data_IF_293869872779
#
_entry.id   IF_293869872779
#
_cell.length_a   1.000
_cell.length_b   1.000
_cell.length_c   1.000
_cell.angle_alpha   90.00
_cell.angle_beta   90.00
_cell.angle_gamma   90.00
#
_symmetry.space_group_name_H-M   'P 1'
#
loop_
_entity.id
_entity.type
_entity.pdbx_description
1 polymer ?
#
# COMPACT_ATOMS: atom_id res chain seq x y z
N UNK A 1 14.27 11.55 -36.13
CA UNK A 1 13.46 11.64 -34.80
C UNK A 1 13.94 11.27 -33.56
N UNK A 2 13.20 11.95 -32.69
CA UNK A 2 13.70 12.33 -31.48
C UNK A 2 13.97 10.44 -30.77
N UNK A 3 14.77 10.58 -29.55
CA UNK A 3 14.70 8.80 -29.37
C UNK A 3 13.23 8.85 -28.41
N UNK A 4 12.58 7.77 -29.46
CA UNK A 4 11.62 6.90 -28.43
C UNK A 4 11.72 6.61 -26.89
N UNK A 5 10.79 7.05 -26.22
CA UNK A 5 10.82 6.54 -24.65
C UNK A 5 9.44 6.00 -24.35
N UNK A 6 9.25 4.78 -23.85
CA UNK A 6 7.72 4.00 -22.98
C UNK A 6 7.74 4.61 -21.94
N UNK A 7 6.85 4.96 -21.80
CA UNK A 7 6.26 5.92 -20.25
C UNK A 7 4.68 4.75 -19.77
N UNK A 8 5.01 3.80 -19.05
CA UNK A 8 3.90 2.94 -18.48
C UNK A 8 2.99 3.60 -17.13
N UNK A 9 1.81 3.93 -17.68
CA UNK A 9 1.22 4.38 -17.34
C UNK A 9 0.11 3.91 -15.78
N UNK A 10 0.09 4.10 -14.53
CA UNK A 10 -0.06 3.40 -13.86
C UNK A 10 -1.38 3.84 -12.99
N UNK A 11 -2.88 3.48 -13.23
CA UNK A 11 -3.86 4.27 -12.44
C UNK A 11 -4.57 2.92 -11.80
N UNK A 12 -5.97 3.52 -10.72
CA UNK A 12 -6.46 2.70 -10.03
C UNK A 12 -7.71 2.50 -10.86
N UNK A 13 -8.64 1.22 -10.87
CA UNK A 13 -10.25 1.28 -11.48
C UNK A 13 -10.87 1.71 -10.98
N UNK A 14 -12.36 1.39 -11.43
CA UNK A 14 -13.55 1.58 -10.62
C UNK A 14 -14.22 0.47 -9.92
N UNK A 15 -13.44 -0.55 -10.09
CA UNK A 15 -14.18 -1.66 -8.94
C UNK A 15 -14.37 -1.64 -7.81
N UNK A 16 -15.73 -2.05 -7.53
CA UNK A 16 -15.76 -2.22 -5.98
C UNK A 16 -16.06 -3.07 -5.06
N UNK A 17 -15.75 -3.84 -3.99
CA UNK A 17 -15.15 -2.90 -2.92
C UNK A 17 -13.93 -2.12 -2.96
N UNK A 18 -12.82 -2.98 -3.35
CA UNK A 18 -11.56 -2.65 -3.55
C UNK A 18 -11.37 -2.12 -5.32
N UNK A 19 -10.60 -0.93 -5.13
CA UNK A 19 -9.89 -0.82 -6.91
C UNK A 19 -8.28 -1.75 -7.51
N UNK A 20 -8.41 -1.90 -8.56
CA UNK A 20 -7.22 -2.70 -8.60
C UNK A 20 -6.64 -1.83 -9.61
N UNK A 21 -4.87 -1.62 -9.93
CA UNK A 21 -4.32 -1.44 -10.60
C UNK A 21 -3.90 -1.84 -11.86
N UNK A 22 -4.35 -0.85 -12.60
CA UNK A 22 -3.84 -1.04 -13.85
C UNK A 22 -2.75 -0.24 -14.57
N UNK A 23 -2.27 -0.76 -16.08
CA UNK A 23 -1.34 -0.20 -16.45
C UNK A 23 -1.33 -0.38 -18.14
N UNK A 24 -0.71 0.65 -18.89
CA UNK A 24 -0.44 0.66 -20.37
C UNK A 24 0.54 1.28 -20.67
N UNK A 25 1.67 1.03 -21.58
CA UNK A 25 2.29 1.41 -21.57
C UNK A 25 1.91 2.69 -22.99
N UNK A 26 2.44 3.64 -23.11
CA UNK A 26 2.65 5.03 -24.37
C UNK A 26 4.05 4.93 -25.05
N UNK A 27 4.05 4.63 -26.53
CA UNK A 27 5.70 4.86 -26.78
C UNK A 27 5.40 6.57 -27.41
N UNK A 28 6.37 7.51 -27.46
CA UNK A 28 6.49 8.98 -27.81
C UNK A 28 7.89 9.14 -27.44
N UNK A 29 8.38 10.70 -28.41
CA UNK A 29 9.50 11.05 -28.28
C UNK A 29 9.18 12.25 -27.60
N UNK A 30 8.06 12.60 -27.10
CA UNK A 30 7.99 14.00 -25.49
C UNK A 30 8.58 13.68 -24.36
N UNK A 31 9.70 14.77 -24.22
CA UNK A 31 10.15 14.57 -22.88
C UNK A 31 9.93 14.12 -21.55
N UNK A 32 8.47 14.50 -21.57
CA UNK A 32 8.22 14.32 -20.02
C UNK A 32 6.50 13.58 -20.81
N UNK A 33 5.96 12.61 -19.81
CA UNK A 33 4.90 12.01 -19.60
C UNK A 33 3.39 13.06 -20.53
N UNK A 34 2.75 12.86 -21.74
CA UNK A 34 1.95 13.31 -22.31
C UNK A 34 0.61 13.02 -21.10
N UNK A 35 -0.45 13.56 -21.19
CA UNK A 35 -1.81 13.20 -20.59
C UNK A 35 -2.43 11.86 -21.79
N UNK A 36 -3.01 10.95 -21.48
CA UNK A 36 -3.51 10.34 -22.02
C UNK A 36 -4.90 9.83 -22.12
N UNK A 37 -5.73 8.82 -22.70
CA UNK A 37 -6.84 8.19 -22.72
C UNK A 37 -6.73 6.97 -22.63
N UNK A 38 -8.04 6.26 -21.69
CA UNK A 38 -8.68 4.81 -22.06
C UNK A 38 -9.52 4.69 -21.70
N UNK A 39 -10.11 3.29 -22.13
CA UNK A 39 -11.75 3.14 -22.08
C UNK A 39 -12.36 2.97 -20.63
N UNK A 40 -12.81 3.59 -20.19
CA UNK A 40 -13.08 3.13 -19.03
C UNK A 40 -13.84 2.74 -18.55
N UNK A 41 -15.22 1.88 -19.78
CA UNK A 41 -15.94 0.71 -19.65
C UNK A 41 -15.46 -0.36 -19.71
N UNK A 42 -13.96 -0.67 -19.70
CA UNK A 42 -13.28 -1.87 -19.35
C UNK A 42 -13.10 -2.13 -17.65
N UNK A 43 -12.87 -1.00 -17.30
CA UNK A 43 -12.40 -0.69 -15.99
C UNK A 43 -13.43 0.20 -14.93
N UNK A 44 -14.87 -0.02 -15.53
CA UNK A 44 -16.23 0.70 -14.27
C UNK A 44 -16.25 2.10 -13.86
N UNK A 45 -15.65 2.68 -14.84
CA UNK A 45 -15.16 3.93 -14.86
C UNK A 45 -15.87 5.03 -15.61
N UNK A 46 -16.39 4.35 -16.54
CA UNK A 46 -17.47 5.32 -17.74
C UNK A 46 -18.62 4.19 -17.87
N UNK A 47 -19.33 4.17 -18.76
CA UNK A 47 -20.65 3.60 -19.56
C UNK A 47 -20.10 3.49 -20.83
N UNK A 48 -20.38 2.40 -21.50
CA UNK A 48 -20.03 1.87 -22.93
C UNK A 48 -20.41 3.13 -23.75
N UNK A 49 -21.52 4.30 -24.07
CA UNK A 49 -21.63 4.97 -25.02
C UNK A 49 -21.20 6.22 -24.95
N UNK A 50 -19.94 6.55 -24.03
CA UNK A 50 -19.60 7.53 -23.52
C UNK A 50 -18.43 6.76 -22.50
N UNK A 51 -17.28 5.93 -23.25
CA UNK A 51 -16.39 5.13 -22.74
C UNK A 51 -14.78 6.03 -22.45
N UNK A 52 -14.44 6.89 -22.77
CA UNK A 52 -13.28 7.98 -22.82
C UNK A 52 -13.19 8.18 -21.06
N UNK A 53 -11.71 8.11 -20.56
CA UNK A 53 -11.28 8.77 -19.54
C UNK A 53 -9.99 8.77 -19.55
N UNK A 54 -9.59 9.89 -19.03
CA UNK A 54 -8.33 10.39 -19.20
C UNK A 54 -7.28 9.79 -17.68
N UNK A 55 -5.84 9.96 -18.28
CA UNK A 55 -4.97 9.56 -17.18
C UNK A 55 -4.00 10.68 -17.47
N UNK A 56 -3.93 11.68 -15.98
CA UNK A 56 -3.18 12.57 -16.47
C UNK A 56 -2.25 12.17 -15.05
N UNK A 57 -0.80 12.42 -15.51
CA UNK A 57 0.60 12.20 -14.82
C UNK A 57 0.79 13.00 -13.45
N UNK A 58 0.92 12.11 -12.45
CA UNK A 58 1.29 13.37 -10.98
C UNK A 58 1.98 12.99 -10.73
N UNK A 59 3.14 11.72 -11.10
CA UNK A 59 4.40 11.57 -10.55
C UNK A 59 5.17 10.54 -11.43
N UNK A 60 6.13 10.81 -12.13
CA UNK A 60 7.08 10.22 -12.58
C UNK A 60 8.14 9.26 -12.07
N UNK A 61 8.55 7.93 -11.97
CA UNK A 61 9.49 7.20 -11.62
C UNK A 61 10.36 6.66 -12.86
N UNK A 62 11.91 6.56 -12.84
CA UNK A 62 12.74 5.50 -13.12
C UNK A 62 12.23 4.11 -13.19
N UNK A 63 11.84 3.45 -14.17
CA UNK A 63 11.60 2.43 -14.13
C UNK A 63 12.85 0.87 -13.89
N UNK A 64 12.75 0.05 -13.27
CA UNK A 64 13.41 -0.81 -12.92
C UNK A 64 13.10 -1.92 -13.83
N UNK A 65 12.05 -2.20 -14.68
CA UNK A 65 11.38 -2.88 -15.39
C UNK A 65 11.65 -2.77 -17.12
N UNK A 66 10.54 -3.30 -17.97
CA UNK A 66 10.66 -2.76 -19.48
C UNK A 66 10.49 -1.59 -19.74
N UNK A 67 9.52 -0.75 -18.90
CA UNK A 67 9.71 0.11 -19.72
C UNK A 67 10.59 1.66 -19.19
N UNK A 68 10.81 2.47 -19.84
CA UNK A 68 11.74 3.64 -19.39
C UNK A 68 11.47 3.97 -18.28
N UNK A 69 10.21 5.04 -18.22
CA UNK A 69 9.78 5.11 -17.27
C UNK A 69 8.32 4.55 -16.40
N UNK A 70 7.96 4.53 -15.19
CA UNK A 70 6.84 4.58 -14.61
C UNK A 70 6.05 5.62 -14.07
N UNK A 71 4.39 6.05 -14.53
CA UNK A 71 3.24 7.08 -14.53
C UNK A 71 2.95 6.78 -13.43
N UNK A 72 2.54 7.35 -12.59
CA UNK A 72 1.68 7.18 -11.92
C UNK A 72 0.44 8.43 -11.84
N UNK A 73 -0.94 7.93 -12.40
CA UNK A 73 -1.63 9.18 -12.61
C UNK A 73 -3.16 8.63 -11.89
N UNK A 74 -3.62 10.20 -12.24
CA UNK A 74 -5.05 10.42 -11.81
C UNK A 74 -6.49 9.91 -13.00
N UNK A 75 -7.10 9.78 -12.50
CA UNK A 75 -8.19 9.50 -13.29
C UNK A 75 -9.59 10.88 -13.54
N UNK A 76 -9.79 11.27 -14.65
CA UNK A 76 -10.10 12.28 -15.02
C UNK A 76 -11.53 12.02 -16.27
N UNK A 77 -13.02 12.26 -16.27
CA UNK A 77 -13.86 11.86 -16.87
C UNK A 77 -13.29 13.23 -18.38
N UNK A 78 -13.75 12.62 -19.40
CA UNK A 78 -13.63 13.13 -20.66
C UNK A 78 -13.42 14.82 -20.58
N UNK A 79 -14.67 15.51 -19.83
CA UNK A 79 -14.47 16.55 -19.35
C UNK A 79 -13.36 17.42 -19.06
N UNK A 80 -12.35 16.71 -18.62
CA UNK A 80 -11.36 16.75 -17.62
C UNK A 80 -11.95 17.17 -16.23
N UNK A 81 -12.82 17.14 -15.43
CA UNK A 81 -13.16 16.81 -14.56
C UNK A 81 -13.05 16.02 -13.55
N UNK A 82 -12.41 15.68 -12.46
CA UNK A 82 -11.94 14.73 -11.45
C UNK A 82 -13.32 13.68 -11.80
N UNK A 83 -12.92 12.30 -11.69
CA UNK A 83 -13.69 11.31 -12.25
C UNK A 83 -13.84 11.25 -10.50
N UNK A 84 -15.63 10.43 -10.39
CA UNK A 84 -15.75 9.99 -8.53
C UNK A 84 -15.07 8.61 -7.88
N UNK A 85 -14.02 7.57 -8.70
CA UNK A 85 -13.36 7.24 -8.45
C UNK A 85 -11.98 7.24 -8.02
N UNK A 86 -11.09 8.48 -8.32
CA UNK A 86 -10.43 9.81 -8.37
C UNK A 86 -10.19 9.79 -6.36
N UNK A 87 -9.38 8.97 -5.97
CA UNK A 87 -9.40 9.77 -4.40
C UNK A 87 -8.16 10.40 -4.35
N UNK A 88 -7.55 10.15 -4.96
CA UNK A 88 -6.10 10.53 -5.16
C UNK A 88 -5.85 12.26 -4.66
N UNK A 89 -7.42 13.29 -5.40
CA UNK A 89 -7.10 14.18 -5.76
C UNK A 89 -8.15 14.58 -4.81
N UNK A 90 -9.11 14.31 -3.72
CA UNK A 90 -9.75 14.51 -2.03
C UNK A 90 -8.24 14.62 -1.37
N UNK A 91 -7.50 13.34 -1.23
CA UNK A 91 -6.21 13.65 -0.58
C UNK A 91 -5.32 14.20 -0.72
N UNK A 92 -5.13 15.15 -2.08
CA UNK A 92 -4.11 16.11 -1.96
C UNK A 92 -4.32 17.51 -1.95
N UNK A 93 -5.94 17.76 -1.92
CA UNK A 93 -6.70 18.89 -1.24
C UNK A 93 -6.36 19.39 -0.16
N UNK A 94 -5.80 18.24 0.61
CA UNK A 94 -5.93 18.27 2.56
C UNK A 94 -4.19 17.61 2.85
N UNK A 95 -3.42 16.98 2.68
CA UNK A 95 -2.45 16.80 2.61
C UNK A 95 -1.69 17.76 1.83
N UNK A 96 -0.46 18.12 2.95
CA UNK A 96 0.52 18.80 3.12
C UNK A 96 2.35 18.45 2.85
N UNK A 97 3.17 18.98 2.66
CA UNK A 97 4.15 18.03 2.98
C UNK A 97 5.14 18.23 4.02
N UNK A 98 4.22 19.09 5.08
CA UNK A 98 4.81 18.92 6.82
C UNK A 98 4.03 17.82 6.94
N UNK A 99 3.41 16.91 6.76
CA UNK A 99 2.80 15.11 6.94
C UNK A 99 3.54 14.31 6.69
N UNK A 100 4.63 13.37 7.11
CA UNK A 100 5.52 12.28 7.19
C UNK A 100 4.56 11.10 7.36
N UNK A 101 4.67 10.45 6.25
CA UNK A 101 3.74 8.86 6.48
C UNK A 101 4.85 8.08 6.23
N UNK A 102 4.57 6.82 7.18
CA UNK A 102 5.42 5.41 6.68
C UNK A 102 4.58 4.49 6.74
N UNK A 103 4.44 3.72 5.77
CA UNK A 103 3.79 2.98 5.68
C UNK A 103 4.45 1.04 5.79
N UNK A 104 3.69 0.55 6.58
CA UNK A 104 4.06 -0.86 6.75
C UNK A 104 3.19 -2.04 6.48
N UNK A 105 3.23 -2.77 4.82
CA UNK A 105 2.52 -3.30 3.76
C UNK A 105 3.33 -4.58 4.42
N UNK A 106 2.08 -5.35 4.98
CA UNK A 106 1.98 -6.55 4.75
C UNK A 106 1.06 -7.55 3.79
N UNK A 107 2.15 -8.39 3.28
CA UNK A 107 1.33 -9.65 2.06
C UNK A 107 1.51 -10.61 2.56
N UNK A 108 0.93 -12.07 1.56
CA UNK A 108 1.58 -12.97 1.20
C UNK A 108 1.82 -12.88 -0.35
N UNK A 109 2.81 -13.99 -0.34
CA UNK A 109 2.73 -14.78 -1.41
C UNK A 109 2.12 -15.64 -1.63
N UNK A 110 1.88 -16.06 -3.10
CA UNK A 110 0.59 -17.44 -3.09
C UNK A 110 1.14 -18.21 -4.35
N UNK A 111 1.00 -19.49 -4.50
CA UNK A 111 0.82 -20.18 -5.43
C UNK A 111 0.02 -19.70 -6.56
N UNK A 112 -0.05 -20.59 -7.45
CA UNK A 112 -1.15 -20.08 -8.56
C UNK A 112 -2.48 -20.65 -8.53
N UNK A 113 -3.05 -21.49 -7.30
CA UNK A 113 -4.12 -22.04 -6.73
C UNK A 113 -4.62 -21.09 -5.81
N UNK A 114 -3.70 -19.77 -5.14
CA UNK A 114 -4.45 -19.04 -4.51
C UNK A 114 -4.00 -19.25 -2.87
N UNK A 115 -3.04 -20.87 -2.53
CA UNK A 115 -2.73 -21.07 -1.35
C UNK A 115 -1.20 -20.59 -1.23
N UNK A 116 -0.95 -19.81 -0.02
CA UNK A 116 -0.17 -19.40 0.72
C UNK A 116 1.63 -20.06 0.19
N UNK A 117 2.46 -19.29 -0.29
CA UNK A 117 3.98 -19.71 -0.74
C UNK A 117 4.25 -21.02 0.50
N UNK A 118 5.06 -21.82 0.01
CA UNK A 118 5.51 -22.88 1.15
C UNK A 118 4.34 -23.85 1.64
N UNK A 119 2.68 -23.47 1.53
CA UNK A 119 1.96 -24.65 2.32
C UNK A 119 1.56 -25.47 1.49
N UNK A 120 2.39 -25.78 0.28
CA UNK A 120 2.38 -27.04 -0.56
C UNK A 120 2.10 -28.20 -0.23
N UNK A 121 2.85 -28.22 1.06
CA UNK A 121 2.48 -29.80 1.92
C UNK A 121 1.27 -29.81 2.80
N UNK A 122 0.77 -28.88 2.85
CA UNK A 122 -0.22 -28.68 3.95
C UNK A 122 -0.51 -27.45 4.81
N UNK A 123 -0.89 -27.40 5.70
CA UNK A 123 -0.71 -26.29 6.69
C UNK A 123 0.63 -26.33 7.66
N UNK A 124 1.63 -25.20 7.33
CA UNK A 124 2.98 -25.51 8.31
C UNK A 124 2.76 -25.17 9.99
N UNK A 125 3.70 -25.42 10.41
CA UNK A 125 4.15 -24.99 11.57
C UNK A 125 2.97 -23.82 12.19
N UNK A 126 2.55 -23.99 13.53
CA UNK A 126 1.90 -22.64 13.97
C UNK A 126 3.23 -21.68 13.93
N UNK A 127 2.19 -20.01 13.62
CA UNK A 127 2.72 -18.96 13.35
C UNK A 127 3.57 -18.37 15.25
N UNK A 128 4.37 -17.52 14.40
CA UNK A 128 5.49 -16.76 15.35
C UNK A 128 6.83 -17.36 15.13
N UNK A 129 7.60 -18.75 14.47
CA UNK A 129 8.85 -19.14 14.26
C UNK A 129 9.43 -18.59 13.09
N UNK A 130 8.58 -18.00 12.02
CA UNK A 130 8.57 -17.28 10.75
C UNK A 130 8.97 -15.78 10.66
N UNK A 131 8.56 -15.41 12.19
CA UNK A 131 9.42 -13.67 11.91
C UNK A 131 10.27 -13.59 12.26
N UNK A 132 11.05 -12.17 10.89
CA UNK A 132 12.76 -12.62 10.65
C UNK A 132 13.29 -13.92 10.53
N UNK A 133 12.70 -14.98 9.90
CA UNK A 133 13.18 -16.21 9.69
C UNK A 133 14.29 -16.35 8.64
N UNK A 134 15.04 -17.59 9.27
CA UNK A 134 16.50 -17.41 8.27
C UNK A 134 16.57 -18.95 8.09
N UNK A 135 16.76 -19.70 6.95
CA UNK A 135 16.88 -20.54 6.52
C UNK A 135 15.57 -21.33 5.68
N UNK A 136 15.75 -22.31 4.51
CA UNK A 136 14.43 -22.62 4.08
C UNK A 136 13.19 -23.36 4.99
N UNK A 137 13.69 -23.36 5.78
CA UNK A 137 12.49 -24.43 6.90
C UNK A 137 11.80 -23.38 7.28
N UNK A 138 12.05 -22.04 7.39
CA UNK A 138 11.49 -20.71 8.39
C UNK A 138 10.90 -19.82 7.41
N UNK A 139 11.54 -19.61 5.83
CA UNK A 139 11.34 -18.35 5.36
C UNK A 139 10.67 -19.16 3.97
N UNK A 140 9.53 -18.67 2.91
CA UNK A 140 9.14 -18.67 1.97
C UNK A 140 9.56 -17.21 0.71
N UNK A 141 9.92 -17.23 -0.63
CA UNK A 141 9.93 -15.92 -1.26
C UNK A 141 10.59 -14.93 -1.29
N UNK A 142 11.77 -15.07 -0.25
CA UNK A 142 12.81 -14.14 -0.13
C UNK A 142 13.17 -13.72 -0.95
N UNK A 143 13.84 -14.35 -2.17
CA UNK A 143 14.03 -13.98 -3.53
C UNK A 143 13.29 -12.91 -4.46
N UNK A 144 12.08 -13.10 -4.15
CA UNK A 144 11.18 -11.87 -4.87
C UNK A 144 11.23 -10.44 -3.65
N UNK A 145 11.26 -11.15 -2.34
CA UNK A 145 10.88 -9.95 -1.74
C UNK A 145 12.30 -8.88 -1.71
N UNK A 146 13.19 -9.75 -1.86
CA UNK A 146 14.44 -8.76 -2.00
C UNK A 146 14.34 -7.88 -3.65
N UNK A 147 14.01 -8.66 -4.46
CA UNK A 147 13.90 -8.20 -6.00
C UNK A 147 13.15 -7.38 -5.93
N UNK A 148 12.21 -7.22 -5.25
CA UNK A 148 11.06 -6.58 -4.61
C UNK A 148 11.90 -4.48 -4.11
N UNK A 149 12.44 -4.61 -3.40
CA UNK A 149 13.06 -4.47 -2.53
C UNK A 149 14.16 -3.26 -3.63
N UNK A 150 14.65 -4.45 -4.14
CA UNK A 150 15.98 -3.46 -5.20
C UNK A 150 15.04 -2.84 -6.65
N UNK A 151 13.81 -3.54 -6.87
CA UNK A 151 13.09 -2.28 -8.14
C UNK A 151 12.74 -1.15 -7.32
N UNK A 152 11.80 -0.85 -5.78
CA UNK A 152 11.92 -0.01 -5.45
C UNK A 152 12.90 1.06 -5.22
N UNK A 153 14.04 0.73 -4.77
CA UNK A 153 14.79 1.43 -5.06
C UNK A 153 15.83 1.66 -5.96
N UNK A 154 15.58 1.21 -6.76
CA UNK A 154 16.09 1.87 -8.45
C UNK A 154 15.06 2.83 -8.88
N UNK A 155 13.85 2.52 -9.04
CA UNK A 155 12.57 3.55 -9.24
C UNK A 155 12.90 4.77 -8.23
N UNK A 156 13.85 4.71 -7.44
CA UNK A 156 13.79 6.06 -6.64
C UNK A 156 12.81 6.15 -5.48
N UNK A 157 12.15 5.14 -5.02
CA UNK A 157 11.27 4.93 -3.82
C UNK A 157 12.03 4.94 -2.47
N UNK A 158 11.42 5.55 -1.74
CA UNK A 158 12.34 5.28 -0.15
C UNK A 158 11.78 4.12 0.23
N UNK A 159 12.11 2.82 0.21
CA UNK A 159 12.05 1.58 1.27
C UNK A 159 13.09 1.75 2.16
N UNK A 160 12.49 1.33 3.35
CA UNK A 160 13.36 1.44 4.45
C UNK A 160 13.30 0.20 5.34
N UNK A 161 13.23 -0.83 4.70
CA UNK A 161 13.15 -2.15 4.90
C UNK A 161 12.31 -3.16 4.67
N UNK A 162 12.64 -4.52 4.42
CA UNK A 162 11.66 -5.63 4.84
C UNK A 162 11.60 -7.23 5.54
N UNK A 163 10.97 -7.17 6.12
CA UNK A 163 10.80 -8.76 6.39
C UNK A 163 10.32 -9.63 6.55
N UNK A 164 10.44 -11.01 6.76
CA UNK A 164 9.46 -11.74 6.89
C UNK A 164 8.30 -11.70 8.34
N UNK A 165 7.36 -12.30 8.07
CA UNK A 165 6.45 -11.90 8.89
C UNK A 165 6.07 -13.39 9.24
N UNK A 166 5.13 -13.39 10.09
CA UNK A 166 4.66 -14.55 11.40
C UNK A 166 4.17 -16.02 10.89
N UNK A 167 4.21 -15.68 9.23
CA UNK A 167 3.56 -16.80 8.76
C UNK A 167 4.20 -17.29 7.30
N UNK A 168 4.59 -18.31 7.46
CA UNK A 168 5.07 -19.05 5.88
C UNK A 168 4.65 -17.94 4.64
N UNK A 169 5.40 -17.79 3.88
CA UNK A 169 5.01 -17.06 3.38
C UNK A 169 4.50 -15.73 3.31
N UNK A 170 4.63 -15.17 4.40
CA UNK A 170 4.04 -13.81 4.44
C UNK A 170 5.13 -12.85 4.29
N UNK A 171 5.15 -11.44 4.33
CA UNK A 171 5.92 -10.76 3.91
C UNK A 171 5.69 -9.17 4.71
N UNK A 172 6.54 -8.68 4.95
CA UNK A 172 6.40 -7.33 4.84
C UNK A 172 7.14 -5.94 4.30
N UNK A 173 7.01 -4.87 3.83
CA UNK A 173 8.07 -3.84 3.38
C UNK A 173 7.91 -2.69 4.22
N UNK A 174 8.63 -1.71 4.19
CA UNK A 174 8.26 -0.48 5.08
C UNK A 174 8.81 0.94 4.11
N UNK A 175 7.82 1.48 3.35
CA UNK A 175 7.91 2.69 2.30
C UNK A 175 7.43 4.07 3.44
N UNK A 176 8.87 5.29 2.98
CA UNK A 176 8.47 6.18 3.92
C UNK A 176 8.14 7.08 3.06
N UNK A 177 7.40 8.19 3.07
CA UNK A 177 7.03 9.59 2.30
C UNK A 177 6.37 10.66 2.84
N UNK A 178 6.66 12.42 1.89
CA UNK A 178 6.22 12.70 2.76
C UNK A 178 4.86 13.58 1.46
N UNK A 179 3.73 13.52 2.28
CA UNK A 179 2.88 14.75 1.33
C UNK A 179 2.13 13.59 0.85
N UNK A 180 1.27 13.97 -0.64
CA UNK A 180 0.90 13.33 -1.50
C UNK A 180 1.62 12.09 -1.94
N UNK A 181 2.97 12.72 -1.87
CA UNK A 181 3.67 11.36 -2.83
C UNK A 181 3.99 10.09 -2.21
N UNK A 182 4.01 10.42 -0.72
CA UNK A 182 3.62 9.07 -0.18
C UNK A 182 2.86 7.84 -0.36
N UNK A 183 1.64 8.63 -0.49
CA UNK A 183 1.04 7.51 -1.06
C UNK A 183 0.86 7.24 -2.79
N UNK A 184 1.28 8.18 -3.32
CA UNK A 184 1.96 7.70 -4.59
C UNK A 184 2.71 6.59 -4.93
N UNK A 185 3.91 6.98 -3.62
CA UNK A 185 5.21 5.99 -3.48
C UNK A 185 4.49 4.59 -2.93
N UNK A 186 3.62 4.60 -2.16
CA UNK A 186 2.96 3.65 -1.77
C UNK A 186 2.25 2.82 -3.17
N UNK A 187 1.47 2.85 -3.70
CA UNK A 187 0.78 2.41 -5.09
C UNK A 187 1.64 2.02 -6.02
N UNK A 188 3.04 2.81 -6.22
CA UNK A 188 3.94 2.26 -7.14
C UNK A 188 4.61 1.38 -6.66
N UNK A 189 4.83 1.25 -5.29
CA UNK A 189 5.41 0.42 -4.93
C UNK A 189 4.97 -1.20 -4.39
N UNK A 190 3.79 -0.87 -4.51
CA UNK A 190 3.00 -2.00 -5.18
C UNK A 190 2.46 -2.92 -6.08
N UNK A 191 2.63 -1.95 -6.70
CA UNK A 191 2.65 -1.96 -8.25
C UNK A 191 3.85 -2.71 -8.50
N UNK A 192 5.63 -2.15 -8.43
CA UNK A 192 6.29 -3.14 -8.50
C UNK A 192 6.43 -4.25 -7.68
N UNK A 193 5.89 -4.72 -6.61
CA UNK A 193 5.78 -6.14 -5.98
C UNK A 193 4.94 -6.98 -6.73
N UNK A 194 3.84 -6.25 -7.74
CA UNK A 194 2.78 -7.59 -8.36
C UNK A 194 3.43 -7.77 -10.02
N UNK A 195 4.41 -6.90 -10.00
CA UNK A 195 5.17 -7.17 -11.65
C UNK A 195 6.38 -7.70 -11.52
N UNK A 196 7.12 -7.47 -10.39
CA UNK A 196 8.51 -8.67 -9.76
C UNK A 196 7.66 -10.16 -9.42
N UNK A 197 6.99 -10.62 -8.69
CA UNK A 197 5.96 -11.42 -8.11
C UNK A 197 5.59 -12.45 -9.74
N UNK A 198 5.03 -11.52 -10.35
CA UNK A 198 4.74 -11.89 -11.94
C UNK A 198 5.84 -12.51 -12.22
N UNK A 199 7.07 -12.15 -12.45
CA UNK A 199 8.28 -13.06 -13.15
C UNK A 199 8.62 -14.08 -12.54
N UNK A 200 8.80 -14.37 -11.25
CA UNK A 200 9.54 -15.22 -9.91
C UNK A 200 7.52 -16.07 -10.37
N UNK A 201 6.75 -16.09 -11.38
CA UNK A 201 5.67 -16.90 -11.73
C UNK A 201 4.62 -17.02 -9.97
N UNK A 202 5.27 -16.03 -8.94
CA UNK A 202 4.00 -15.98 -7.78
C UNK A 202 2.94 -15.50 -7.90
N UNK A 203 1.71 -15.29 -6.74
CA UNK A 203 0.88 -14.39 -6.57
C UNK A 203 1.08 -13.54 -5.59
N UNK A 204 0.52 -11.85 -4.95
CA UNK A 204 0.55 -11.53 -3.88
C UNK A 204 -1.05 -11.61 -3.22
N UNK A 205 -0.89 -11.86 -2.68
CA UNK A 205 -1.94 -11.42 -1.74
C UNK A 205 -2.14 -10.49 -0.28
N UNK A 206 -2.44 -9.24 -0.58
CA UNK A 206 -3.03 -7.61 0.36
C UNK A 206 -4.15 -8.17 1.19
N UNK A 207 -4.88 -8.75 1.21
CA UNK A 207 -6.59 -8.92 1.71
C UNK A 207 -6.43 -9.29 3.27
N UNK A 208 -6.49 -8.44 3.99
CA UNK A 208 -6.52 -8.53 5.84
C UNK A 208 -6.48 -9.39 6.09
N UNK A 209 -7.18 -10.69 5.76
CA UNK A 209 -7.12 -11.64 6.35
C UNK A 209 -6.91 -13.20 5.42
N UNK A 210 -5.62 -12.97 5.24
CA UNK A 210 -5.82 -14.43 3.76
C UNK A 210 -5.68 -15.70 4.24
N UNK A 211 -5.09 -16.15 4.99
CA UNK A 211 -5.11 -17.09 5.80
C UNK A 211 -6.27 -16.98 7.29
N UNK A 212 -7.11 -17.57 6.91
CA UNK A 212 -8.76 -17.96 8.47
C UNK A 212 -7.79 -18.85 9.36
N UNK A 213 -9.18 -18.63 10.40
CA UNK A 213 -8.43 -19.25 11.53
C UNK A 213 -7.68 -18.95 12.33
N UNK A 214 -7.01 -19.59 13.18
CA UNK A 214 -5.49 -18.96 14.38
C UNK A 214 -4.11 -18.77 13.81
N UNK A 215 -4.35 -17.28 12.87
CA UNK A 215 -3.45 -16.67 12.10
C UNK A 215 -3.72 -15.20 12.07
N UNK A 216 -2.83 -14.88 12.32
CA UNK A 216 -2.63 -13.34 12.23
C UNK A 216 -2.97 -12.95 10.65
N UNK A 217 -3.42 -11.62 10.59
CA UNK A 217 -4.30 -11.09 9.53
C UNK A 217 -3.06 -10.24 8.61
N UNK A 218 -3.35 -9.87 7.89
CA UNK A 218 -2.21 -8.69 6.87
C UNK A 218 -2.51 -7.20 7.06
N UNK A 219 -1.89 -6.10 7.44
CA UNK A 219 -2.45 -4.98 7.53
C UNK A 219 -1.58 -4.14 7.00
N UNK A 220 -1.53 -2.96 7.07
CA UNK A 220 -1.25 -2.22 6.56
C UNK A 220 -1.19 -1.02 7.89
N UNK A 221 0.42 -1.09 8.37
CA UNK A 221 0.44 0.37 9.44
C UNK A 221 0.43 1.35 8.33
N UNK A 222 -0.25 2.67 9.07
CA UNK A 222 0.21 3.70 8.74
C UNK A 222 0.72 4.85 9.89
N UNK A 223 2.10 5.01 9.59
CA UNK A 223 2.99 5.56 10.47
C UNK A 223 2.44 7.38 10.07
N UNK A 224 2.40 8.03 11.39
CA UNK A 224 2.19 9.76 10.57
C UNK A 224 2.91 10.67 11.68
N UNK A 225 3.20 11.53 11.15
CA UNK A 225 3.43 12.52 12.27
C UNK A 225 3.71 14.25 11.43
N UNK A 226 3.29 15.26 12.26
CA UNK A 226 3.20 16.18 11.88
C UNK A 226 4.68 17.24 12.50
N UNK A 227 4.72 18.06 11.97
CA UNK A 227 6.05 19.33 12.15
C UNK A 227 6.24 19.09 13.88
N UNK A 228 4.95 19.54 14.55
CA UNK A 228 4.93 19.89 16.07
C UNK A 228 4.87 18.28 17.04
N UNK A 229 4.62 17.34 16.26
CA UNK A 229 4.77 16.10 16.71
C UNK A 229 6.68 15.90 17.30
N UNK A 230 7.07 15.95 15.67
CA UNK A 230 8.54 15.84 15.31
C UNK A 230 9.59 16.40 16.14
N UNK A 231 9.30 17.80 16.66
CA UNK A 231 10.08 18.91 17.26
C UNK A 231 9.74 18.95 18.91
N UNK A 232 8.72 18.99 18.91
CA UNK A 232 7.87 19.35 20.32
C UNK A 232 7.16 18.12 20.94
N UNK A 233 7.04 17.26 20.89
CA UNK A 233 5.90 16.03 20.82
C UNK A 233 5.97 15.73 22.36
N UNK A 234 4.74 16.01 22.70
CA UNK A 234 4.23 16.13 23.90
C UNK A 234 3.43 14.61 24.27
N UNK A 235 3.12 13.97 25.47
CA UNK A 235 2.22 13.14 25.76
C UNK A 235 0.39 13.70 25.93
N UNK A 236 0.34 15.04 26.00
CA UNK A 236 -1.06 16.16 26.04
C UNK A 236 -1.28 15.72 24.43
N UNK A 237 0.15 16.13 23.37
CA UNK A 237 -0.18 16.73 22.08
C UNK A 237 -0.58 15.09 21.11
N UNK A 238 0.14 13.94 21.93
CA UNK A 238 -0.54 12.88 21.28
C UNK A 238 -1.63 12.13 21.11
N UNK A 239 -2.36 12.22 23.00
CA UNK A 239 -3.58 12.06 23.76
C UNK A 239 -4.69 12.89 22.87
N UNK A 240 -4.27 14.53 23.10
CA UNK A 240 -5.22 15.03 21.71
C UNK A 240 -5.34 14.47 20.38
N UNK A 241 -4.51 14.00 19.86
CA UNK A 241 -4.93 13.42 18.49
C UNK A 241 -5.44 12.51 18.47
N UNK A 242 -4.90 11.90 18.77
CA UNK A 242 -5.85 10.23 19.55
C UNK A 242 -7.05 9.88 20.03
N UNK A 243 -7.53 11.59 20.82
CA UNK A 243 -9.27 11.89 20.82
C UNK A 243 -9.84 12.14 19.63
N UNK A 244 -8.79 12.76 18.57
CA UNK A 244 -10.07 13.18 17.90
C UNK A 244 -9.76 12.25 16.72
N UNK A 245 -8.93 11.19 16.40
CA UNK A 245 -9.12 9.94 15.55
C UNK A 245 -10.46 9.07 16.39
N UNK A 246 -10.02 8.87 17.84
CA UNK A 246 -11.52 8.28 18.06
C UNK A 246 -12.95 8.92 17.85
N UNK A 247 -13.01 10.01 17.67
CA UNK A 247 -14.07 10.90 17.58
C UNK A 247 -14.92 10.34 16.26
N UNK A 248 -13.89 10.11 15.10
CA UNK A 248 -13.98 9.85 13.35
C UNK A 248 -13.67 8.53 13.43
N UNK A 249 -13.57 7.55 14.51
CA UNK A 249 -13.32 5.95 14.10
C UNK A 249 -14.04 5.57 12.91
N UNK A 250 -15.13 5.31 13.53
CA UNK A 250 -15.97 4.24 12.32
C UNK A 250 -15.71 5.03 10.85
N UNK A 251 -15.95 6.30 10.72
CA UNK A 251 -15.59 6.70 9.01
C UNK A 251 -13.87 6.68 8.68
N UNK A 252 -12.91 6.81 9.30
CA UNK A 252 -12.30 5.72 8.98
C UNK A 252 -12.31 4.30 9.22
N UNK A 253 -12.66 3.92 10.18
CA UNK A 253 -13.17 2.15 9.66
C UNK A 253 -13.27 2.19 8.08
N UNK A 254 -14.76 3.04 7.95
CA UNK A 254 -15.28 3.13 6.26
C UNK A 254 -14.24 3.20 5.15
N UNK A 255 -12.96 4.16 5.20
CA UNK A 255 -12.49 4.63 4.60
C UNK A 255 -11.22 3.68 4.41
N UNK A 256 -10.66 2.48 5.06
CA UNK A 256 -9.60 1.85 4.97
C UNK A 256 -9.67 0.76 4.35
N UNK A 257 -10.47 0.40 3.92
CA UNK A 257 -10.84 -0.44 3.11
C UNK A 257 -11.66 -1.88 3.37
N UNK A 258 -12.06 -2.98 2.78
CA UNK A 258 -12.78 -3.92 2.48
C UNK A 258 -12.65 -5.06 4.39
N UNK A 259 -13.17 -5.89 4.27
CA UNK A 259 -12.61 -7.10 5.22
C UNK A 259 -12.40 -7.00 6.70
N UNK A 260 -11.86 -6.19 6.70
CA UNK A 260 -10.98 -5.76 7.91
C UNK A 260 -11.79 -6.27 8.77
N UNK A 261 -13.19 -6.29 9.10
CA UNK A 261 -13.74 -6.94 10.26
C UNK A 261 -13.17 -8.72 10.52
N UNK A 262 -12.61 -9.40 9.34
CA UNK A 262 -12.00 -10.41 9.56
C UNK A 262 -10.53 -10.62 10.75
N UNK A 263 -10.15 -9.45 10.43
CA UNK A 263 -8.15 -8.95 10.88
C UNK A 263 -9.10 -8.33 12.47
N UNK A 264 -9.71 -7.33 12.40
CA UNK A 264 -10.29 -6.78 13.75
C UNK A 264 -11.14 -6.82 14.02
N UNK A 265 -10.37 -8.13 15.30
CA UNK A 265 -11.35 -9.21 16.49
C UNK A 265 -11.43 -9.30 17.72
N UNK A 266 -9.97 -8.21 18.17
CA UNK A 266 -10.14 -7.89 19.14
C UNK A 266 -8.84 -9.18 19.73
N UNK A 267 -8.41 -10.40 18.47
CA UNK A 267 -7.28 -11.24 18.45
C UNK A 267 -6.06 -11.03 17.94
N UNK A 268 -4.94 -11.54 17.86
CA UNK A 268 -3.71 -11.50 17.03
C UNK A 268 -3.18 -10.07 17.07
N UNK A 269 -2.99 -9.67 18.55
CA UNK A 269 -2.55 -8.20 18.90
C UNK A 269 -2.91 -7.78 17.81
N UNK A 270 -4.95 -7.18 17.49
CA UNK A 270 -5.39 -6.32 16.53
C UNK A 270 -6.84 -6.10 18.20
N UNK A 271 -7.28 -4.80 17.63
CA UNK A 271 -8.38 -3.99 18.34
C UNK A 271 -9.70 -4.41 17.78
N UNK A 272 -10.91 -4.53 18.33
CA UNK A 272 -11.97 -5.11 17.69
C UNK A 272 -12.39 -3.59 16.98
N UNK A 273 -12.90 -4.26 15.90
CA UNK A 273 -13.18 -3.12 14.86
C UNK A 273 -14.21 -2.40 15.31
N UNK A 274 -14.84 -2.53 16.23
CA UNK A 274 -16.50 -1.65 16.99
C UNK A 274 -15.71 -0.82 18.43
N UNK A 275 -14.38 -0.99 18.39
CA UNK A 275 -13.91 -0.51 19.66
C UNK A 275 -12.47 0.63 19.47
N UNK A 276 -12.48 1.27 19.72
CA UNK A 276 -11.07 2.45 19.66
C UNK A 276 -10.61 2.40 20.87
N UNK A 277 -9.10 2.14 20.80
CA UNK A 277 -8.17 2.45 21.59
C UNK A 277 -6.70 3.26 21.82
N UNK A 278 -5.83 3.53 22.30
CA UNK A 278 -4.58 3.95 22.03
C UNK A 278 -3.94 3.73 23.05
N UNK A 279 -2.37 3.87 23.83
CA UNK A 279 -1.37 3.61 23.87
C UNK A 279 -0.43 3.59 23.71
N UNK A 280 1.02 3.57 25.03
CA UNK A 280 2.38 3.73 24.73
C UNK A 280 2.86 2.42 24.05
N UNK A 281 3.05 1.92 23.36
CA UNK A 281 3.83 0.92 23.34
C UNK A 281 2.80 -0.22 22.91
N UNK A 282 1.96 -0.40 22.91
CA UNK A 282 0.51 -0.93 23.18
C UNK A 282 0.14 -1.35 21.46
N UNK A 283 0.49 -3.01 21.61
CA UNK A 283 -0.01 -3.64 20.37
C UNK A 283 -0.85 -4.38 19.54
N UNK A 284 -1.86 -4.02 20.89
CA UNK A 284 -3.38 -4.09 20.73
C UNK A 284 -4.60 -3.07 20.57
N UNK A 285 -4.03 -2.29 20.79
CA UNK A 285 -4.61 -0.77 20.40
C UNK A 285 -4.60 -0.64 18.92
N UNK A 286 -5.86 0.47 18.78
CA UNK A 286 -6.06 1.02 17.45
C UNK A 286 -5.08 2.23 17.03
N UNK A 287 -4.21 2.72 17.97
CA UNK A 287 -3.16 3.46 17.70
C UNK A 287 -1.88 3.43 18.81
N UNK A 288 -1.05 3.23 18.29
CA UNK A 288 0.20 2.95 18.69
C UNK A 288 1.19 4.23 19.15
N UNK A 289 1.50 4.71 19.84
CA UNK A 289 2.34 5.82 20.36
C UNK A 289 3.71 5.24 20.58
N UNK A 290 5.04 5.75 20.29
CA UNK A 290 6.12 4.55 20.19
C UNK A 290 6.67 5.49 21.64
N UNK A 291 7.32 4.59 22.66
CA UNK A 291 8.46 5.40 23.42
C UNK A 291 9.69 5.77 23.26
N UNK A 292 9.96 5.47 22.08
CA UNK A 292 11.70 5.80 21.96
C UNK A 292 11.25 7.23 20.71
N UNK A 293 12.49 8.38 21.22
CA UNK A 293 12.68 9.60 21.10
C UNK A 293 13.71 10.18 19.53
N UNK A 294 13.72 8.77 19.00
CA UNK A 294 14.26 8.55 17.42
C UNK A 294 12.97 8.44 17.00
N UNK A 295 11.95 8.48 16.89
CA UNK A 295 11.07 7.49 16.06
C UNK A 295 9.40 7.87 16.70
N UNK A 296 9.44 9.22 16.54
CA UNK A 296 7.99 9.97 17.27
C UNK A 296 6.90 9.71 16.14
N UNK A 297 7.04 8.57 15.70
CA UNK A 297 5.35 8.51 15.03
C UNK A 297 4.17 7.15 16.04
N UNK A 298 2.74 7.69 15.61
CA UNK A 298 1.93 7.09 15.85
C UNK A 298 1.57 6.09 15.21
N UNK A 299 1.72 5.24 15.26
CA UNK A 299 1.17 4.12 14.49
C UNK A 299 -0.48 3.40 14.55
N UNK A 300 -1.50 3.75 13.45
CA UNK A 300 -2.62 3.50 13.10
C UNK A 300 -2.46 1.62 12.63
N UNK A 301 -3.41 0.80 13.29
CA UNK A 301 -3.63 -0.46 12.75
C UNK A 301 -4.52 0.00 11.86
N UNK A 302 -4.39 0.09 10.29
CA UNK A 302 -5.69 -0.30 9.46
C UNK A 302 -5.08 -1.23 8.67
#
# INVERSE_FOLDING_TARGET
MGDLKKYEYIWLDGFQPEPSMRSKIKVTDEDTPPEWSFDGSSTQQAEGDSSDCLLLPVQTYESPMYSDFLVMTQVHSADHKTHPSNTRAAADAVVSDEWWFGFEQEYFFTNKDGSPLGWEEGEPRPQGDYYCGVGADNVSGREVSEAHLDACLAAGINLTGTNAEVALGQWEYQCFGKGIKAADDLWVSRYLLYKVAEEYGVGVNIHPKPKKGDWNGSGMHTNFSNEAMRTAGSEELFSSMCDKLGEVHAEGIAAYGSDNDQRLTGLHETQKITEFSYGVSDRGASIRTVSYTHLTLPTSHC
#
